data_IF_970830715886
#
_entry.id   IF_970830715886
#
_cell.length_a   1.000
_cell.length_b   1.000
_cell.length_c   1.000
_cell.angle_alpha   90.00
_cell.angle_beta   90.00
_cell.angle_gamma   90.00
#
_symmetry.space_group_name_H-M   'P 1'
#
loop_
_entity.id
_entity.type
_entity.pdbx_description
1 polymer ?
#
# COMPACT_ATOMS: atom_id res chain seq x y z
N UNK A 1 -2.87 -9.01 24.66
CA UNK A 1 -1.74 -8.76 24.17
C UNK A 1 -2.41 -7.59 23.54
N UNK A 2 -1.74 -6.19 22.93
CA UNK A 2 -2.66 -5.21 22.24
C UNK A 2 -2.45 -3.91 22.24
N UNK A 3 -2.27 -3.30 22.95
CA UNK A 3 -2.08 -2.26 23.62
C UNK A 3 -0.93 -1.34 22.82
N UNK A 4 -0.15 -2.13 22.82
CA UNK A 4 1.36 -1.77 21.59
C UNK A 4 0.76 -1.30 20.48
N UNK A 5 0.36 -2.42 19.73
CA UNK A 5 -0.27 -1.78 18.40
C UNK A 5 -1.40 -0.88 18.04
N UNK A 6 -2.52 -0.57 19.64
CA UNK A 6 -3.19 0.73 19.24
C UNK A 6 -2.11 2.09 19.61
N UNK A 7 -1.23 1.95 20.25
CA UNK A 7 -0.48 3.10 20.27
C UNK A 7 0.75 3.03 19.04
N UNK A 8 0.91 2.30 18.72
CA UNK A 8 1.98 2.72 17.81
C UNK A 8 0.96 3.08 16.32
N UNK A 9 0.44 2.70 16.21
CA UNK A 9 -0.74 3.34 14.99
C UNK A 9 -0.93 4.39 15.51
N UNK A 10 -1.48 4.38 16.59
CA UNK A 10 -1.74 6.17 17.19
C UNK A 10 -0.36 7.10 16.71
N UNK A 11 0.72 6.98 17.32
CA UNK A 11 1.86 7.82 16.81
C UNK A 11 2.19 7.53 15.35
N UNK A 12 1.99 6.67 14.83
CA UNK A 12 2.36 6.87 13.47
C UNK A 12 1.43 7.73 12.52
N UNK A 13 0.15 7.41 13.13
CA UNK A 13 -0.68 8.62 12.30
C UNK A 13 -0.65 9.91 12.83
N UNK A 14 0.02 10.79 14.46
CA UNK A 14 0.17 11.62 14.55
C UNK A 14 1.59 11.96 13.97
N UNK A 15 2.63 11.40 13.41
CA UNK A 15 3.84 11.35 12.54
C UNK A 15 3.33 11.30 11.37
N UNK A 16 2.42 11.03 11.00
CA UNK A 16 2.17 11.50 9.36
C UNK A 16 3.09 12.66 8.48
N UNK A 17 4.11 13.26 9.03
CA UNK A 17 4.70 14.13 8.15
C UNK A 17 5.98 13.24 7.64
N UNK A 18 6.47 12.69 8.61
CA UNK A 18 7.66 11.63 8.37
C UNK A 18 7.41 10.89 7.22
N UNK A 19 8.61 11.49 5.49
CA UNK A 19 8.16 10.50 4.83
C UNK A 19 9.48 9.25 4.99
N UNK A 20 8.71 7.77 4.89
CA UNK A 20 9.66 6.72 5.74
C UNK A 20 10.28 6.65 3.97
N UNK A 21 9.95 6.75 3.24
CA UNK A 21 10.20 6.14 1.72
C UNK A 21 11.72 7.41 1.23
N UNK A 22 12.08 8.36 2.29
CA UNK A 22 12.66 9.39 1.98
C UNK A 22 14.29 8.83 2.62
N UNK A 23 13.74 8.02 3.59
CA UNK A 23 15.10 7.49 3.86
C UNK A 23 15.69 6.15 3.20
N UNK A 24 14.72 5.32 2.83
CA UNK A 24 15.68 4.65 1.75
C UNK A 24 16.17 5.12 0.56
N UNK A 25 15.52 5.74 0.01
CA UNK A 25 15.88 6.33 -1.28
C UNK A 25 17.06 7.82 -1.20
N UNK A 26 17.70 7.60 0.38
CA UNK A 26 18.80 8.34 0.67
C UNK A 26 19.93 7.51 1.03
N UNK A 27 19.67 6.92 1.57
CA UNK A 27 20.37 5.38 1.68
C UNK A 27 20.74 4.49 0.37
N UNK A 28 19.84 4.32 -0.26
CA UNK A 28 19.85 3.65 -1.42
C UNK A 28 20.98 4.59 -2.47
N UNK A 29 21.09 6.11 -2.44
CA UNK A 29 21.67 7.20 -3.03
C UNK A 29 23.08 6.56 -2.36
N UNK A 30 23.16 6.92 -1.02
CA UNK A 30 24.85 6.42 -0.42
C UNK A 30 25.40 5.33 -0.86
N UNK A 31 24.58 4.03 -1.14
CA UNK A 31 24.55 3.01 -0.77
C UNK A 31 25.60 2.73 -2.64
N UNK A 32 24.71 3.25 -3.26
CA UNK A 32 24.99 3.58 -4.84
C UNK A 32 26.53 4.13 -5.27
N UNK A 33 26.85 4.95 -4.20
CA UNK A 33 28.22 5.51 -4.99
C UNK A 33 29.10 4.28 -4.38
N UNK A 34 29.12 3.88 -3.30
CA UNK A 34 29.90 2.20 -3.09
C UNK A 34 29.71 1.20 -3.53
N UNK A 35 28.39 0.61 -4.11
CA UNK A 35 28.17 -0.13 -4.57
C UNK A 35 27.32 0.03 -6.23
N UNK A 36 28.57 0.54 -7.14
CA UNK A 36 27.69 0.66 -8.67
C UNK A 36 27.05 -0.11 -9.20
N UNK A 37 27.24 -1.62 -9.08
CA UNK A 37 26.24 -2.54 -10.26
C UNK A 37 25.00 -2.79 -9.26
N UNK A 38 23.87 -2.99 -9.90
CA UNK A 38 22.35 -3.30 -9.80
C UNK A 38 22.00 -4.70 -8.64
N UNK A 39 23.24 -5.59 -9.05
CA UNK A 39 23.17 -6.99 -9.06
C UNK A 39 23.50 -6.95 -7.37
N UNK A 40 24.85 -6.51 -6.79
CA UNK A 40 25.24 -6.56 -5.65
C UNK A 40 24.68 -5.45 -4.63
N UNK A 41 23.31 -4.63 -5.27
CA UNK A 41 22.41 -3.88 -4.50
C UNK A 41 21.46 -4.97 -3.82
N UNK A 42 20.81 -5.40 -4.78
CA UNK A 42 19.79 -6.11 -4.04
C UNK A 42 20.99 -7.51 -3.28
N UNK A 43 21.51 -8.06 -3.58
CA UNK A 43 22.27 -9.03 -3.20
C UNK A 43 22.20 -8.44 -1.48
N UNK A 44 23.26 -7.05 -1.37
CA UNK A 44 22.67 -6.15 -0.12
C UNK A 44 21.85 -5.94 0.67
N UNK A 45 20.35 -5.57 -0.19
CA UNK A 45 19.23 -5.99 0.36
C UNK A 45 18.78 -7.36 0.30
N UNK A 46 19.05 -8.27 0.50
CA UNK A 46 18.48 -9.43 0.29
C UNK A 46 19.25 -9.82 1.65
N UNK A 47 21.03 -10.15 1.72
CA UNK A 47 21.46 -10.27 3.37
C UNK A 47 20.95 -8.71 4.29
N UNK A 48 20.50 -7.66 4.26
CA UNK A 48 20.24 -6.89 5.06
C UNK A 48 18.67 -7.35 5.66
N UNK A 49 17.78 -7.76 4.88
CA UNK A 49 16.05 -8.62 5.32
C UNK A 49 16.53 -10.07 6.11
N UNK A 50 17.75 -10.45 5.49
CA UNK A 50 17.92 -11.85 6.36
C UNK A 50 18.63 -11.35 7.90
N UNK A 51 19.38 -10.08 7.68
CA UNK A 51 19.81 -9.91 8.79
C UNK A 51 18.73 -9.41 9.58
N UNK A 52 17.95 -8.54 9.49
CA UNK A 52 16.85 -8.14 10.20
C UNK A 52 16.01 -9.49 10.76
N UNK A 53 15.57 -10.35 9.86
CA UNK A 53 14.53 -11.25 10.60
C UNK A 53 15.26 -12.19 11.48
N UNK A 54 17.01 -12.30 11.89
CA UNK A 54 17.60 -13.05 12.92
C UNK A 54 17.67 -11.76 13.63
N UNK A 55 17.86 -10.71 13.45
CA UNK A 55 17.84 -9.78 15.29
C UNK A 55 16.18 -9.93 15.93
N UNK A 56 15.40 -10.08 15.04
CA UNK A 56 14.10 -9.88 15.23
C UNK A 56 13.33 -11.23 15.90
N UNK A 57 13.97 -12.22 15.69
CA UNK A 57 14.05 -14.09 16.37
C UNK A 57 14.59 -13.80 17.66
N UNK A 58 15.95 -13.10 18.00
CA UNK A 58 16.65 -13.13 19.15
C UNK A 58 16.39 -11.67 19.94
N UNK A 59 15.38 -11.17 19.44
CA UNK A 59 14.60 -9.82 19.98
C UNK A 59 13.42 -10.61 21.33
N UNK A 60 13.19 -9.43 22.09
CA UNK A 60 12.22 -9.40 23.04
C UNK A 60 10.96 -9.99 22.24
N UNK A 61 10.03 -10.48 23.21
CA UNK A 61 8.74 -10.49 22.99
C UNK A 61 7.86 -9.74 23.77
N UNK A 62 7.03 -8.66 23.21
CA UNK A 62 6.03 -7.78 24.41
C UNK A 62 5.85 -6.42 23.70
N UNK A 63 4.99 -5.50 24.86
CA UNK A 63 4.09 -4.74 24.41
C UNK A 63 4.66 -3.69 23.18
N UNK A 64 5.93 -3.54 24.22
CA UNK A 64 7.19 -2.30 23.61
C UNK A 64 7.82 -2.86 22.11
N UNK A 65 7.77 -4.08 21.81
CA UNK A 65 8.05 -4.12 20.17
C UNK A 65 6.76 -4.13 19.43
N UNK A 66 5.76 -4.85 19.79
CA UNK A 66 3.96 -4.33 19.36
C UNK A 66 3.86 -2.82 18.97
N UNK A 67 4.70 -2.13 19.79
CA UNK A 67 4.50 -0.89 19.50
C UNK A 67 5.33 -0.28 18.39
N UNK A 68 6.51 -0.32 18.49
CA UNK A 68 7.65 0.36 17.51
C UNK A 68 7.62 -0.56 16.39
N UNK A 69 6.86 -1.49 16.23
CA UNK A 69 6.42 -2.54 14.43
C UNK A 69 5.48 -1.85 13.81
N UNK A 70 3.95 -1.14 15.16
CA UNK A 70 3.17 -0.63 14.40
C UNK A 70 3.25 0.55 14.43
N UNK A 71 4.44 1.42 14.84
CA UNK A 71 4.49 2.93 14.70
C UNK A 71 5.57 2.59 13.19
N UNK A 72 6.11 1.81 13.05
CA UNK A 72 7.53 1.50 11.83
C UNK A 72 6.60 1.39 10.73
N UNK A 73 5.90 0.48 10.76
CA UNK A 73 4.71 -0.62 9.32
C UNK A 73 3.87 -0.06 9.17
N UNK A 74 2.90 0.66 9.79
CA UNK A 74 1.74 1.33 9.47
C UNK A 74 1.80 2.17 8.78
N UNK A 75 1.89 2.85 7.77
CA UNK A 75 2.32 4.05 6.78
C UNK A 75 0.78 4.72 5.55
N UNK A 76 -0.57 5.07 6.51
CA UNK A 76 -1.44 5.80 5.94
C UNK A 76 -0.98 7.31 5.57
N UNK A 77 -0.49 7.82 6.45
CA UNK A 77 -1.07 9.26 6.49
C UNK A 77 0.44 10.13 5.72
N UNK A 78 1.27 9.92 5.20
CA UNK A 78 2.17 10.57 3.95
C UNK A 78 0.94 10.37 2.69
N UNK A 79 0.36 10.06 2.63
CA UNK A 79 -0.36 9.61 1.34
C UNK A 79 -1.37 10.81 1.65
N UNK A 80 -1.94 11.47 2.52
CA UNK A 80 -3.13 12.69 3.10
C UNK A 80 -2.17 14.11 2.80
N UNK A 81 -1.12 14.18 3.27
CA UNK A 81 -0.33 15.48 2.76
C UNK A 81 -0.01 15.86 1.41
N UNK A 82 0.30 15.07 0.46
CA UNK A 82 0.27 14.85 -1.09
C UNK A 82 -0.93 15.10 -1.62
N UNK A 83 -1.96 14.88 -0.64
CA UNK A 83 -3.32 15.17 -1.62
C UNK A 83 -3.72 16.19 -1.45
N UNK A 84 -3.47 16.73 0.29
CA UNK A 84 -4.05 18.12 0.16
C UNK A 84 -3.18 19.81 -0.61
N UNK A 85 -1.89 19.30 -0.79
CA UNK A 85 -1.40 20.58 -1.65
C UNK A 85 -1.34 20.69 -3.28
N UNK A 86 -2.44 20.58 -3.68
CA UNK A 86 -2.68 19.69 -5.12
C UNK A 86 -4.46 20.03 -5.68
N UNK A 87 -3.41 21.21 -6.84
CA UNK A 87 -4.41 21.94 -7.64
C UNK A 87 -4.59 20.83 -9.04
N UNK A 88 -5.30 20.61 -9.65
CA UNK A 88 -5.61 19.94 -11.11
C UNK A 88 -5.55 18.27 -11.27
N UNK A 89 -6.47 18.20 -12.61
CA UNK A 89 -7.00 16.88 -12.98
C UNK A 89 -6.03 15.70 -13.12
N UNK A 90 -4.43 16.00 -13.36
CA UNK A 90 -3.36 15.40 -13.70
C UNK A 90 -2.94 14.55 -12.14
N UNK A 91 -3.38 15.60 -11.29
CA UNK A 91 -2.69 15.10 -10.04
C UNK A 91 -4.03 14.04 -9.04
N UNK A 92 -4.81 14.61 -9.63
CA UNK A 92 -6.21 13.68 -9.09
C UNK A 92 -6.01 12.26 -9.00
N UNK A 93 -5.98 11.69 -10.58
CA UNK A 93 -5.30 10.57 -10.52
C UNK A 93 -4.08 9.70 -9.79
N UNK A 94 -3.35 10.65 -9.70
CA UNK A 94 -1.90 10.84 -8.68
C UNK A 94 -2.26 10.68 -7.00
N UNK A 95 -3.20 11.47 -6.95
CA UNK A 95 -3.83 11.76 -5.38
C UNK A 95 -4.58 9.91 -5.05
N UNK A 96 -5.46 8.98 -6.21
CA UNK A 96 -5.82 7.96 -5.88
C UNK A 96 -5.04 6.68 -6.19
N UNK A 97 -4.24 6.76 -6.79
CA UNK A 97 -3.04 5.91 -6.90
C UNK A 97 -2.44 5.63 -5.87
N UNK A 98 -2.06 7.46 -4.81
CA UNK A 98 -1.67 7.49 -3.78
C UNK A 98 -2.06 6.57 -2.96
N UNK A 99 -3.26 7.07 -2.36
CA UNK A 99 -4.65 6.51 -1.59
C UNK A 99 -4.39 5.26 -1.08
N UNK A 100 -5.04 4.51 -2.81
CA UNK A 100 -4.95 3.22 -3.07
C UNK A 100 -3.32 2.05 -2.90
N UNK A 101 -2.41 3.10 -2.85
CA UNK A 101 -1.15 2.24 -2.24
C UNK A 101 -0.79 1.93 -0.74
N UNK A 102 -1.28 3.78 -0.19
CA UNK A 102 -1.32 3.82 1.24
C UNK A 102 -2.28 2.89 2.01
N UNK A 103 -3.49 2.86 1.70
CA UNK A 103 -4.63 1.38 2.03
C UNK A 103 -3.52 0.34 1.94
N UNK A 104 -3.33 -0.11 0.58
CA UNK A 104 -2.83 -1.42 0.33
C UNK A 104 -1.55 -1.87 1.11
N UNK A 105 -0.62 -1.26 0.71
CA UNK A 105 0.89 -1.38 1.39
C UNK A 105 1.07 -1.13 2.18
N UNK A 106 0.64 0.52 2.92
CA UNK A 106 0.75 1.37 4.18
C UNK A 106 -0.22 0.56 5.36
N UNK A 107 -1.13 0.06 4.94
CA UNK A 107 -1.85 -0.31 6.44
C UNK A 107 -2.28 -2.12 6.21
N UNK A 108 -2.91 -2.30 5.79
CA UNK A 108 -3.67 -3.69 5.36
C UNK A 108 -3.11 -4.91 4.88
N UNK A 109 -2.20 -4.56 4.19
CA UNK A 109 -0.81 -5.67 4.01
C UNK A 109 0.07 -6.00 4.94
N UNK A 110 0.50 -4.98 5.99
CA UNK A 110 1.57 -5.08 6.77
C UNK A 110 0.53 -5.88 8.20
N UNK A 111 -0.61 -5.18 8.52
CA UNK A 111 -1.33 -5.65 9.37
C UNK A 111 -1.93 -7.10 9.24
N UNK A 112 -2.50 -7.82 8.12
CA UNK A 112 -2.08 -9.00 7.40
C UNK A 112 -1.07 -9.91 7.59
N UNK A 113 -0.16 -9.70 7.48
CA UNK A 113 1.39 -10.45 7.91
C UNK A 113 1.40 -10.57 9.20
N UNK A 114 1.37 -8.97 9.93
CA UNK A 114 1.27 -9.36 11.50
C UNK A 114 0.25 -10.42 12.03
N UNK A 115 -0.36 -10.32 11.55
CA UNK A 115 -2.03 -11.21 12.14
C UNK A 115 -1.38 -12.46 11.50
N UNK A 116 -1.23 -12.66 10.56
CA UNK A 116 -1.56 -14.31 10.06
C UNK A 116 -0.09 -14.60 10.56
N UNK A 117 1.02 -14.47 10.74
CA UNK A 117 2.56 -14.56 10.93
C UNK A 117 2.92 -13.73 12.14
N UNK A 118 3.66 -13.01 12.34
CA UNK A 118 4.28 -12.27 12.96
C UNK A 118 4.63 -11.42 12.55
N UNK A 119 5.11 -10.18 14.13
CA UNK A 119 5.99 -9.05 13.94
C UNK A 119 6.99 -8.88 13.12
N UNK A 120 7.55 -9.99 12.70
CA UNK A 120 8.76 -10.23 11.59
C UNK A 120 8.45 -10.49 10.79
N UNK A 121 7.44 -10.93 10.28
CA UNK A 121 7.06 -10.83 8.28
C UNK A 121 6.13 -9.46 8.36
N UNK A 122 5.87 -8.77 9.27
CA UNK A 122 5.32 -7.34 8.87
C UNK A 122 6.83 -6.41 8.67
N UNK A 123 7.74 -6.35 9.19
CA UNK A 123 8.81 -5.28 9.12
C UNK A 123 9.22 -5.80 7.74
N UNK A 124 9.26 -7.26 7.47
CA UNK A 124 10.39 -7.72 6.45
C UNK A 124 9.22 -7.29 5.00
N UNK A 125 8.01 -7.51 5.00
CA UNK A 125 7.05 -6.79 3.84
C UNK A 125 7.03 -5.28 4.15
N UNK A 126 7.46 -4.84 5.11
CA UNK A 126 7.24 -2.81 5.22
C UNK A 126 9.00 -2.32 4.31
N UNK A 127 10.33 -3.79 4.55
CA UNK A 127 11.36 -3.47 3.79
C UNK A 127 11.18 -3.53 2.53
N UNK A 128 10.65 -4.78 2.05
CA UNK A 128 10.04 -5.65 0.98
C UNK A 128 9.52 -4.06 0.08
N UNK A 129 8.41 -3.77 0.44
CA UNK A 129 7.57 -2.72 -0.20
C UNK A 129 8.49 -0.89 -0.26
N UNK A 130 9.76 -0.63 0.63
CA UNK A 130 10.11 0.46 0.84
C UNK A 130 11.28 0.24 -0.34
N UNK A 131 11.66 -1.18 -0.44
CA UNK A 131 12.85 -1.14 -1.59
C UNK A 131 12.46 -1.04 -2.97
N UNK A 132 11.16 -2.04 -2.88
CA UNK A 132 10.14 -1.90 -3.94
C UNK A 132 9.77 -0.72 -4.84
N UNK A 133 9.66 0.23 -4.04
CA UNK A 133 9.40 1.72 -4.78
C UNK A 133 10.63 2.23 -5.18
N UNK A 134 11.59 1.74 -5.38
CA UNK A 134 13.04 2.37 -5.74
C UNK A 134 12.96 1.67 -7.32
N UNK A 135 12.91 2.40 -8.14
CA UNK A 135 12.76 2.66 -9.25
C UNK A 135 13.88 1.18 -10.35
N UNK A 136 15.43 0.77 -9.54
CA UNK A 136 16.38 -0.06 -10.45
C UNK A 136 15.73 -1.34 -9.49
N UNK A 137 14.90 -2.27 -8.79
CA UNK A 137 14.90 -3.21 -8.36
C UNK A 137 13.89 -3.95 -8.88
N UNK A 138 13.79 -4.86 -9.77
CA UNK A 138 12.73 -5.02 -10.50
C UNK A 138 12.38 -6.42 -9.42
N UNK A 139 12.99 -7.69 -8.59
CA UNK A 139 13.30 -8.43 -8.19
C UNK A 139 12.69 -8.11 -7.02
N UNK A 140 12.50 -7.78 -6.23
CA UNK A 140 12.02 -6.45 -5.02
C UNK A 140 10.12 -5.89 -5.86
N UNK A 141 10.21 -5.94 -7.02
CA UNK A 141 8.57 -5.04 -7.33
C UNK A 141 7.91 -6.46 -7.47
N UNK A 142 8.49 -7.75 -8.11
CA UNK A 142 8.08 -8.86 -8.25
C UNK A 142 7.61 -9.49 -6.84
N UNK A 143 8.42 -9.49 -5.81
CA UNK A 143 8.14 -10.05 -4.67
C UNK A 143 7.25 -9.25 -3.64
N UNK A 144 7.48 -8.05 -4.09
CA UNK A 144 6.20 -6.97 -3.41
C UNK A 144 4.61 -6.99 -4.25
N UNK A 145 4.98 -7.51 -5.46
CA UNK A 145 3.35 -7.70 -6.29
C UNK A 145 2.63 -9.02 -5.84
N UNK A 146 3.63 -10.49 -5.55
CA UNK A 146 3.41 -11.62 -4.97
C UNK A 146 2.60 -11.46 -3.51
N UNK A 147 3.33 -10.56 -2.67
CA UNK A 147 3.23 -10.33 -1.34
C UNK A 147 1.55 -9.87 -1.30
N UNK A 148 1.37 -8.66 -2.11
CA UNK A 148 0.42 -8.21 -1.94
C UNK A 148 -1.43 -8.76 -3.03
N UNK A 149 -1.11 -9.62 -3.03
CA UNK A 149 -2.25 -10.57 -4.44
C UNK A 149 -3.22 -10.93 -3.42
N UNK A 150 -3.01 -11.71 -1.77
CA UNK A 150 -3.92 -11.46 -1.12
C UNK A 150 -4.89 -10.12 -0.33
N UNK A 151 -4.03 -9.55 0.36
CA UNK A 151 -4.17 -7.91 0.63
C UNK A 151 -5.32 -7.46 -0.06
N UNK A 152 -4.40 -7.57 -1.47
CA UNK A 152 -5.29 -6.55 -2.42
C UNK A 152 -6.59 -7.30 -2.72
N UNK A 153 -6.80 -8.51 -2.80
CA UNK A 153 -8.42 -9.15 -3.17
C UNK A 153 -9.38 -9.04 -1.49
N UNK A 154 -8.43 -8.97 -0.27
CA UNK A 154 -9.63 -8.81 0.62
C UNK A 154 -9.92 -7.11 0.24
N UNK A 155 -9.23 -5.84 0.21
CA UNK A 155 -9.89 -4.60 -0.43
C UNK A 155 -10.66 -4.81 -1.11
N UNK A 156 -10.09 -5.46 -2.44
CA UNK A 156 -11.23 -5.12 -3.34
C UNK A 156 -12.60 -5.81 -3.17
N UNK A 157 -12.86 -6.75 -2.11
CA UNK A 157 -13.91 -7.17 -1.29
C UNK A 157 -14.48 -6.14 -0.86
N UNK A 158 -14.21 -5.23 -0.05
CA UNK A 158 -14.67 -3.93 0.81
C UNK A 158 -14.57 -3.16 -0.38
N UNK A 159 -14.09 -2.61 -1.45
CA UNK A 159 -14.48 -1.71 -2.32
C UNK A 159 -15.62 -2.48 -3.39
N UNK A 160 -15.98 -3.51 -3.85
CA UNK A 160 -16.74 -4.30 -4.37
C UNK A 160 -18.73 -3.25 -3.51
N UNK A 161 -18.53 -3.80 -2.28
CA UNK A 161 -19.66 -3.53 -1.64
C UNK A 161 -19.77 -2.06 -1.41
N UNK A 162 -18.92 -0.75 -1.49
CA UNK A 162 -19.21 0.44 -1.11
C UNK A 162 -19.32 1.13 -2.63
N UNK A 163 -18.87 0.10 -3.95
CA UNK A 163 -19.42 0.76 -5.26
C UNK A 163 -20.84 0.01 -5.03
N UNK A 164 -21.28 -1.08 -4.66
CA UNK A 164 -22.91 -1.49 -5.00
C UNK A 164 -23.54 0.04 -4.11
N UNK A 165 -23.06 0.22 -2.76
CA UNK A 165 -24.28 1.27 -1.79
C UNK A 165 -24.24 2.79 -2.75
N UNK A 166 -22.97 3.11 -3.21
CA UNK A 166 -22.61 4.14 -3.59
C UNK A 166 -22.96 4.20 -4.97
N UNK A 167 -23.18 3.46 -5.87
CA UNK A 167 -23.61 3.71 -7.60
C UNK A 167 -24.79 2.85 -7.58
N UNK A 168 -25.17 2.12 -6.85
CA UNK A 168 -26.34 1.12 -6.90
C UNK A 168 -26.59 0.45 -8.08
N UNK A 169 -25.24 -0.45 -8.50
CA UNK A 169 -24.87 -0.91 -10.17
C UNK A 169 -23.87 -2.54 -9.06
N UNK A 170 -24.38 -3.38 -9.94
CA UNK A 170 -23.62 -4.62 -9.36
C UNK A 170 -22.60 -5.15 -10.37
N UNK A 171 -22.03 -4.00 -11.63
CA UNK A 171 -21.09 -4.91 -12.80
C UNK A 171 -20.07 -3.95 -12.35
N UNK A 172 -18.72 -3.84 -12.12
CA UNK A 172 -17.35 -3.23 -12.59
C UNK A 172 -17.14 -3.66 -13.94
N UNK A 173 -16.53 -2.69 -14.99
CA UNK A 173 -15.52 -3.41 -15.95
C UNK A 173 -14.48 -2.78 -16.02
N UNK A 174 -13.70 -4.20 -15.60
CA UNK A 174 -12.44 -4.64 -16.00
C UNK A 174 -11.83 -4.58 -17.38
N UNK A 175 -12.79 -5.08 -18.24
CA UNK A 175 -11.89 -4.88 -19.78
C UNK A 175 -11.26 -6.04 -20.18
N UNK A 176 -11.80 -7.22 -19.11
CA UNK A 176 -11.02 -8.66 -19.22
C UNK A 176 -9.65 -8.46 -19.11
N UNK A 177 -9.20 -7.31 -17.90
CA UNK A 177 -7.85 -7.48 -17.51
C UNK A 177 -7.66 -8.08 -16.17
N UNK A 178 -9.07 -8.18 -15.64
CA UNK A 178 -9.30 -8.75 -14.34
C UNK A 178 -8.51 -9.60 -13.42
N UNK A 179 -8.63 -10.61 -14.08
CA UNK A 179 -7.23 -12.12 -13.44
C UNK A 179 -6.52 -11.74 -13.99
N UNK A 180 -5.92 -11.30 -14.94
CA UNK A 180 -4.05 -11.13 -15.10
C UNK A 180 -4.35 -9.68 -14.02
N UNK A 181 -4.47 -8.67 -14.03
CA UNK A 181 -4.07 -8.12 -13.07
C UNK A 181 -3.99 -8.44 -11.83
N UNK A 182 -5.28 -9.14 -11.11
CA UNK A 182 -4.93 -10.02 -9.35
C UNK A 182 -3.44 -10.32 -9.30
N UNK A 183 -3.04 -10.92 -10.47
CA UNK A 183 -1.80 -12.23 -10.03
C UNK A 183 -0.10 -10.64 -10.39
N UNK A 184 -0.37 -10.02 -11.75
CA UNK A 184 0.60 -9.26 -12.31
C UNK A 184 0.94 -7.93 -11.78
N UNK A 185 -0.41 -7.15 -11.06
CA UNK A 185 -0.11 -5.83 -10.39
C UNK A 185 -1.61 -5.98 -9.68
N UNK A 186 -2.03 -6.44 -8.45
CA UNK A 186 -2.75 -6.18 -8.01
C UNK A 186 -3.18 -4.89 -7.22
N UNK A 187 -2.68 -4.08 -7.19
CA UNK A 187 -2.85 -2.75 -6.74
C UNK A 187 -3.69 -1.87 -7.69
N UNK A 188 -3.83 -2.45 -9.29
CA UNK A 188 -4.33 -1.80 -10.25
C UNK A 188 -5.85 -2.12 -9.95
N UNK A 189 -5.94 -2.92 -9.60
CA UNK A 189 -7.57 -3.65 -9.58
C UNK A 189 -8.06 -2.39 -8.62
N UNK A 190 -7.08 -2.48 -7.27
CA UNK A 190 -8.23 -1.52 -6.51
C UNK A 190 -7.99 0.22 -7.29
N UNK A 191 -6.95 0.77 -8.11
CA UNK A 191 -7.17 2.16 -8.67
C UNK A 191 -8.66 1.59 -9.35
N UNK A 192 -8.43 0.83 -10.24
CA UNK A 192 -9.73 0.53 -11.10
C UNK A 192 -11.34 1.03 -10.29
N UNK A 193 -11.11 0.04 -9.67
CA UNK A 193 -12.32 0.09 -8.48
C UNK A 193 -12.45 1.32 -7.69
N UNK A 194 -11.86 1.85 -7.16
CA UNK A 194 -11.65 2.99 -6.55
C UNK A 194 -12.20 4.68 -8.00
N UNK A 195 -12.00 4.17 -9.05
CA UNK A 195 -12.17 4.87 -10.16
C UNK A 195 -13.61 4.76 -10.27
N UNK A 196 -13.82 3.68 -10.35
CA UNK A 196 -15.44 3.29 -10.67
C UNK A 196 -16.53 3.85 -8.57
N UNK A 197 -15.75 3.75 -7.37
CA UNK A 197 -16.22 4.46 -6.59
C UNK A 197 -16.50 5.83 -6.96
N UNK A 198 -15.98 6.56 -7.05
CA UNK A 198 -16.00 7.83 -7.21
C UNK A 198 -16.62 8.24 -8.32
N UNK A 199 -16.92 7.51 -9.49
CA UNK A 199 -17.51 7.98 -10.68
C UNK A 199 -16.43 8.71 -11.97
N UNK A 200 -14.94 8.17 -12.03
CA UNK A 200 -14.17 9.15 -12.20
C UNK A 200 -13.72 8.40 -13.82
N UNK A 201 -13.03 8.94 -14.51
CA UNK A 201 -12.13 7.72 -15.80
C UNK A 201 -10.46 8.17 -15.40
N UNK A 202 -10.41 6.77 -15.17
CA UNK A 202 -9.11 6.22 -14.56
C UNK A 202 -8.01 6.13 -15.71
N UNK A 203 -6.88 6.11 -16.52
CA UNK A 203 -6.29 6.19 -17.62
C UNK A 203 -5.23 5.09 -16.80
N UNK A 204 -4.76 4.32 -17.44
CA UNK A 204 -3.79 3.17 -17.55
C UNK A 204 -2.94 3.39 -18.85
N UNK A 205 -1.44 3.85 -18.14
CA UNK A 205 -0.95 3.27 -19.47
C UNK A 205 -0.15 2.17 -19.26
N UNK A 206 0.05 1.44 -20.58
CA UNK A 206 1.17 0.27 -20.60
C UNK A 206 1.94 -0.19 -22.17
N UNK A 207 3.00 -0.57 -22.22
CA UNK A 207 3.54 -0.21 -23.59
C UNK A 207 3.57 -2.24 -23.88
N UNK A 208 3.01 -2.60 -25.23
CA UNK A 208 3.16 -4.03 -25.98
C UNK A 208 3.80 -4.34 -26.73
N UNK A 209 4.91 -4.20 -27.20
CA UNK A 209 5.37 -4.51 -28.43
C UNK A 209 6.25 -3.78 -29.14
N UNK A 210 6.69 -2.66 -27.98
CA UNK A 210 7.15 -1.33 -28.42
C UNK A 210 6.64 0.07 -28.46
N UNK A 211 5.18 -0.76 -28.65
CA UNK A 211 3.99 0.44 -28.62
C UNK A 211 3.21 0.74 -27.48
N UNK A 212 3.12 2.53 -27.05
CA UNK A 212 2.21 2.71 -25.93
C UNK A 212 0.69 2.61 -26.01
N UNK A 213 -0.26 1.97 -25.48
CA UNK A 213 -1.55 1.93 -25.17
C UNK A 213 -1.83 3.19 -23.85
N UNK A 214 -3.17 3.32 -24.06
CA UNK A 214 -3.52 4.20 -22.79
C UNK A 214 -4.87 3.25 -23.14
N UNK A 215 -4.74 2.68 -21.78
CA UNK A 215 -6.69 2.12 -20.95
C UNK A 215 -7.32 2.93 -20.49
N UNK A 216 -8.71 3.17 -20.53
CA UNK A 216 -9.05 4.12 -19.40
C UNK A 216 -10.40 3.01 -19.35
N UNK A 217 -10.57 3.31 -17.73
CA UNK A 217 -11.58 3.08 -16.67
C UNK A 217 -12.23 3.82 -15.88
N UNK A 218 -13.24 3.23 -15.46
CA UNK A 218 -14.38 3.94 -14.21
C UNK A 218 -15.56 4.70 -15.56
N UNK A 219 -16.13 6.04 -15.25
CA UNK A 219 -17.18 6.75 -16.28
C UNK A 219 -17.20 8.25 -16.18
N UNK A 220 -17.80 8.40 -17.15
CA UNK A 220 -17.68 10.30 -17.65
C UNK A 220 -18.09 10.98 -16.18
N UNK A 221 -17.83 11.70 -15.52
CA UNK A 221 -18.27 12.80 -14.68
C UNK A 221 -17.35 14.02 -15.12
N UNK A 222 -17.68 14.91 -15.63
CA UNK A 222 -16.96 16.13 -16.08
C UNK A 222 -16.89 16.77 -14.65
N UNK A 223 -16.86 16.92 -13.33
CA UNK A 223 -15.90 17.93 -12.12
C UNK A 223 -15.34 16.47 -11.33
N UNK A 224 -14.25 16.66 -11.84
CA UNK A 224 -13.14 16.02 -10.85
C UNK A 224 -12.91 17.35 -9.85
N UNK A 225 -13.48 17.56 -8.90
CA UNK A 225 -13.81 18.51 -7.77
C UNK A 225 -12.15 18.05 -6.26
N UNK A 226 -11.54 18.62 -5.59
CA UNK A 226 -11.38 18.23 -4.30
C UNK A 226 -12.07 17.41 -3.40
N UNK A 227 -13.17 18.07 -3.81
CA UNK A 227 -14.59 17.17 -3.39
C UNK A 227 -14.56 15.95 -2.58
N UNK A 228 -14.10 15.41 -4.01
CA UNK A 228 -13.92 13.60 -4.42
C UNK A 228 -12.65 13.56 -4.38
N UNK A 229 -11.83 13.95 -3.82
CA UNK A 229 -10.45 13.38 -3.11
C UNK A 229 -11.09 12.99 -1.27
N UNK A 230 -10.95 14.32 -0.89
CA UNK A 230 -11.65 14.19 0.64
C UNK A 230 -12.80 13.67 1.03
N UNK A 231 -13.87 12.82 -0.41
CA UNK A 231 -14.64 12.00 0.22
C UNK A 231 -14.05 10.66 0.15
N UNK A 232 -13.06 10.08 -1.08
CA UNK A 232 -12.13 9.07 -1.15
C UNK A 232 -11.27 8.98 0.17
N UNK A 233 -10.83 10.09 0.65
CA UNK A 233 -10.20 10.04 1.95
C UNK A 233 -10.38 9.30 2.95
N UNK A 234 -12.11 10.05 3.03
CA UNK A 234 -12.97 9.84 3.81
C UNK A 234 -13.40 7.78 4.04
N UNK A 235 -13.49 7.71 2.98
CA UNK A 235 -13.64 6.26 2.94
C UNK A 235 -12.62 5.15 2.70
N UNK A 236 -11.14 5.76 2.50
CA UNK A 236 -9.95 5.06 2.61
C UNK A 236 -9.77 5.05 4.56
N UNK A 237 -10.27 6.08 5.00
CA UNK A 237 -10.04 5.94 6.52
C UNK A 237 -10.97 4.93 7.40
N UNK A 238 -11.93 4.95 6.86
CA UNK A 238 -13.31 3.99 7.49
C UNK A 238 -12.76 2.79 7.02
N UNK A 239 -12.19 2.11 5.90
CA UNK A 239 -11.94 1.15 5.70
C UNK A 239 -10.55 0.76 6.31
N UNK A 240 -9.70 1.28 6.96
CA UNK A 240 -8.21 1.49 7.80
C UNK A 240 -8.86 1.32 9.21
N UNK A 241 -10.02 1.91 9.44
CA UNK A 241 -10.70 1.74 10.80
C UNK A 241 -11.14 -0.13 10.85
N UNK A 242 -11.72 -0.17 9.80
CA UNK A 242 -12.46 -1.45 9.63
C UNK A 242 -11.08 -2.81 9.53
N UNK A 243 -10.36 -2.51 9.15
CA UNK A 243 -9.06 -3.31 8.92
C UNK A 243 -8.57 -3.25 10.58
N UNK A 244 -8.17 -2.39 11.02
CA UNK A 244 -7.57 -2.25 12.35
C UNK A 244 -8.18 -2.92 13.10
N UNK A 245 -9.92 -2.66 13.59
CA UNK A 245 -10.76 -3.34 14.63
C UNK A 245 -10.67 -5.31 13.84
N UNK A 246 -10.77 -5.86 12.89
CA UNK A 246 -10.54 -6.76 12.55
C UNK A 246 -8.93 -7.41 12.97
N UNK A 247 -8.20 -6.31 12.79
CA UNK A 247 -6.94 -7.25 13.37
C UNK A 247 -6.53 -7.06 14.32
N UNK A 248 -6.66 -6.11 15.46
CA UNK A 248 -7.10 -6.37 16.75
C UNK A 248 -8.11 -7.26 17.29
N UNK A 249 -9.34 -7.79 16.56
CA UNK A 249 -10.19 -8.74 16.96
C UNK A 249 -9.31 -9.95 17.05
N UNK A 250 -8.46 -10.54 15.32
CA UNK A 250 -7.28 -11.28 15.70
C UNK A 250 -6.61 -11.56 16.68
N UNK A 251 -6.05 -10.28 17.22
CA UNK A 251 -4.31 -10.16 17.98
C UNK A 251 -5.37 -10.40 19.19
N UNK A 252 -6.66 -10.30 19.89
CA UNK A 252 -7.16 -10.57 20.62
C UNK A 252 -7.55 -12.18 21.23
N UNK A 253 -7.92 -12.72 19.70
CA UNK A 253 -8.44 -14.15 20.31
C UNK A 253 -7.25 -15.09 20.34
N UNK A 254 -6.63 -14.89 19.36
CA UNK A 254 -5.34 -16.03 19.06
C UNK A 254 -4.02 -15.10 19.55
N UNK A 255 -3.40 -14.33 19.98
CA UNK A 255 -2.17 -13.72 20.64
C UNK A 255 -2.26 -13.02 21.88
#
# INVERSE_FOLDING_TARGET
MGIGYILGCLISIIFWKVERQVVFRTSDKILKKRLKYKILMNIFYMIFIFFVYNLMEIGPKGEMINFIIAFIVIDISNSEKKNLEHEGPIKFYGSITLACKSILCGFVAPLFYIALFSNTVGIIYFLIYNISEIKDYDLFKILNNILNIVPALIIQIFFYYIYIFRNKKFEIDFKGDYIKNSITKPLLNIEIMAAYIESINFYHHFEKNSINYIKEYGGYNSKIDEYCIKDYLSVTYALSFIFFAMFMGVVFLYK
#
